data_IF_641668006981
#
_entry.id   IF_641668006981
#
_cell.length_a   1.000
_cell.length_b   1.000
_cell.length_c   1.000
_cell.angle_alpha   90.00
_cell.angle_beta   90.00
_cell.angle_gamma   90.00
#
_symmetry.space_group_name_H-M   'P 1'
#
loop_
_entity.id
_entity.type
_entity.pdbx_description
1 polymer ?
#
# COMPACT_ATOMS: atom_id res chain seq x y z
N UNK A 1 39.46 -55.90 -21.03
CA UNK A 1 40.61 -55.11 -21.66
C UNK A 1 39.35 -54.11 -22.37
N UNK A 2 39.89 -52.58 -22.36
CA UNK A 2 39.50 -51.86 -22.70
C UNK A 2 38.34 -50.56 -21.90
N UNK A 3 38.57 -49.80 -20.77
CA UNK A 3 39.56 -48.81 -21.40
C UNK A 3 39.11 -47.28 -21.78
N UNK A 4 39.14 -46.54 -21.11
CA UNK A 4 38.96 -45.02 -21.32
C UNK A 4 37.38 -44.82 -20.96
N UNK A 5 36.14 -43.67 -20.67
CA UNK A 5 37.14 -42.26 -19.85
C UNK A 5 36.01 -41.41 -19.50
N UNK A 6 36.02 -40.89 -18.42
CA UNK A 6 35.09 -39.39 -18.03
C UNK A 6 34.75 -39.08 -19.17
N UNK A 7 33.58 -39.06 -19.09
CA UNK A 7 32.23 -37.79 -20.05
C UNK A 7 31.94 -36.86 -18.67
N UNK A 8 32.29 -36.06 -17.70
CA UNK A 8 31.75 -34.66 -17.34
C UNK A 8 30.74 -34.31 -18.17
N UNK A 9 29.63 -34.35 -17.44
CA UNK A 9 28.13 -33.67 -17.66
C UNK A 9 28.41 -32.56 -17.54
N UNK A 10 28.81 -31.30 -17.93
CA UNK A 10 29.33 -30.23 -17.72
C UNK A 10 28.05 -29.70 -17.16
N UNK A 11 27.52 -29.48 -16.21
CA UNK A 11 26.03 -27.97 -15.66
C UNK A 11 26.59 -27.22 -16.82
N UNK A 12 25.68 -26.86 -17.99
CA UNK A 12 25.45 -25.35 -18.69
C UNK A 12 23.91 -24.38 -18.14
N UNK A 13 24.23 -23.99 -16.88
CA UNK A 13 23.22 -22.79 -16.37
C UNK A 13 23.46 -21.96 -18.09
N UNK A 14 22.00 -22.43 -18.77
CA UNK A 14 22.24 -21.22 -19.08
C UNK A 14 21.51 -19.97 -18.71
N UNK A 15 22.37 -18.88 -17.83
CA UNK A 15 22.06 -17.99 -17.06
C UNK A 15 21.22 -16.80 -17.93
N UNK A 16 19.83 -16.92 -18.18
CA UNK A 16 19.36 -15.78 -18.90
C UNK A 16 19.36 -14.20 -18.71
N UNK A 17 20.44 -13.06 -18.97
CA UNK A 17 20.32 -12.01 -18.33
C UNK A 17 19.08 -11.57 -18.31
N UNK A 18 18.41 -11.48 -17.43
CA UNK A 18 17.01 -10.69 -17.28
C UNK A 18 17.98 -9.14 -16.37
N UNK A 19 18.55 -8.33 -17.87
CA UNK A 19 18.93 -6.96 -18.15
C UNK A 19 17.88 -6.49 -18.46
N UNK A 20 16.55 -6.09 -18.11
CA UNK A 20 15.81 -5.08 -18.56
C UNK A 20 15.67 -4.37 -17.79
N UNK A 21 15.94 -2.92 -17.94
CA UNK A 21 16.23 -1.37 -17.04
C UNK A 21 14.78 -0.98 -16.91
N UNK A 22 14.27 -1.20 -15.97
CA UNK A 22 13.02 -0.38 -15.37
C UNK A 22 13.59 0.43 -14.58
N UNK A 23 14.53 1.55 -14.86
CA UNK A 23 15.29 2.81 -14.58
C UNK A 23 14.29 3.91 -14.64
N UNK A 24 13.19 3.79 -14.67
CA UNK A 24 12.35 4.96 -14.16
C UNK A 24 12.58 5.30 -12.83
N UNK A 25 12.65 6.58 -12.40
CA UNK A 25 12.78 7.61 -11.37
C UNK A 25 11.43 7.57 -10.94
N UNK A 26 10.74 6.93 -10.00
CA UNK A 26 9.20 7.22 -10.02
C UNK A 26 9.27 8.86 -9.67
N UNK A 27 8.41 9.33 -10.22
CA UNK A 27 8.13 10.52 -10.03
C UNK A 27 7.71 11.20 -8.72
N UNK A 28 7.58 11.94 -7.95
CA UNK A 28 7.35 12.49 -6.82
C UNK A 28 5.98 12.08 -7.18
N UNK A 29 4.97 11.33 -6.86
CA UNK A 29 3.08 11.50 -6.72
C UNK A 29 3.11 12.47 -5.78
N UNK A 30 2.71 13.82 -6.22
CA UNK A 30 2.49 14.97 -5.60
C UNK A 30 0.95 14.57 -5.31
N UNK A 31 1.13 14.08 -3.71
CA UNK A 31 -0.52 13.76 -3.35
C UNK A 31 -1.11 14.90 -3.22
N UNK A 32 -2.72 14.91 -3.34
CA UNK A 32 -3.51 15.96 -2.99
C UNK A 32 -2.89 16.46 -2.01
N UNK A 33 -3.13 18.08 -2.13
CA UNK A 33 -2.89 18.73 -0.98
C UNK A 33 -3.77 18.50 0.39
N UNK A 34 -2.86 18.48 1.27
CA UNK A 34 -3.89 17.44 2.03
C UNK A 34 -4.68 19.06 3.35
N UNK A 35 -3.81 19.88 3.30
CA UNK A 35 -4.35 21.06 4.09
C UNK A 35 -5.86 22.00 3.86
N UNK A 36 -6.08 21.84 4.78
CA UNK A 36 -7.58 22.43 4.65
C UNK A 36 -9.02 21.94 3.60
N UNK A 37 -8.47 20.57 3.08
CA UNK A 37 -9.58 19.50 1.94
C UNK A 37 -10.61 19.02 2.73
N UNK A 38 -10.80 18.88 3.94
CA UNK A 38 -11.36 18.33 4.48
C UNK A 38 -12.93 19.09 5.32
N UNK A 39 -13.99 18.66 5.11
CA UNK A 39 -15.31 19.44 5.37
C UNK A 39 -15.36 19.05 6.56
N UNK A 40 -16.16 19.21 7.56
CA UNK A 40 -16.83 18.91 8.66
C UNK A 40 -17.28 17.48 8.68
N UNK A 41 -18.00 16.92 7.80
CA UNK A 41 -18.96 15.91 7.83
C UNK A 41 -17.90 14.38 7.47
N UNK A 42 -16.74 14.74 6.48
CA UNK A 42 -15.39 13.71 6.09
C UNK A 42 -14.52 13.40 6.92
N UNK A 43 -13.95 14.71 7.82
CA UNK A 43 -13.51 14.81 9.27
C UNK A 43 -14.67 13.61 10.31
N UNK A 44 -15.72 14.04 10.78
CA UNK A 44 -16.57 13.36 11.50
C UNK A 44 -16.32 12.03 11.09
N UNK A 45 -16.78 11.48 9.37
CA UNK A 45 -16.95 10.22 9.07
C UNK A 45 -15.46 9.48 9.61
N UNK A 46 -14.23 10.33 9.24
CA UNK A 46 -13.04 9.33 9.55
C UNK A 46 -12.46 9.53 10.74
N UNK A 47 -13.04 9.77 11.87
CA UNK A 47 -13.22 9.94 13.27
C UNK A 47 -13.74 8.52 13.93
N UNK A 48 -15.10 8.75 13.32
CA UNK A 48 -15.67 7.63 13.45
C UNK A 48 -15.38 6.26 12.97
N UNK A 49 -15.03 6.06 11.99
CA UNK A 49 -14.18 4.79 11.15
C UNK A 49 -13.13 4.45 12.09
N UNK A 50 -12.48 5.37 12.16
CA UNK A 50 -10.95 5.16 13.15
C UNK A 50 -11.63 4.22 14.45
N UNK A 51 -12.62 5.08 15.44
CA UNK A 51 -13.17 4.44 16.69
C UNK A 51 -13.36 2.97 16.55
N UNK A 52 -14.08 3.07 15.31
CA UNK A 52 -14.98 2.08 15.22
C UNK A 52 -14.25 0.77 14.81
N UNK A 53 -13.40 0.71 13.95
CA UNK A 53 -12.82 -0.15 13.00
C UNK A 53 -11.37 0.12 13.43
N UNK A 54 -10.31 0.98 13.59
CA UNK A 54 -9.15 1.08 13.70
C UNK A 54 -8.31 0.51 15.07
N UNK A 55 -8.85 1.59 15.89
CA UNK A 55 -8.61 1.51 17.82
C UNK A 55 -8.47 0.24 18.55
N UNK A 56 -9.98 -0.26 17.91
CA UNK A 56 -9.35 -1.64 18.45
C UNK A 56 -9.08 -2.69 18.29
N UNK A 57 -8.51 -2.84 16.85
CA UNK A 57 -7.49 -3.96 16.39
C UNK A 57 -6.32 -3.51 15.90
N UNK A 58 -5.65 -2.20 16.08
CA UNK A 58 -4.13 -1.55 15.84
C UNK A 58 -4.01 -0.69 17.12
N UNK A 59 -2.88 -0.92 17.56
CA UNK A 59 -2.27 -0.80 18.94
C UNK A 59 -1.38 0.63 18.67
N UNK A 60 -0.35 0.33 17.26
CA UNK A 60 0.48 1.85 17.12
C UNK A 60 -0.13 3.14 17.46
N UNK A 61 -0.02 3.80 18.02
CA UNK A 61 -0.50 4.93 18.08
C UNK A 61 0.21 6.27 16.82
N UNK A 62 1.08 5.96 16.13
CA UNK A 62 1.57 6.74 15.14
C UNK A 62 0.91 6.08 14.00
N UNK A 63 0.42 4.89 14.01
CA UNK A 63 -0.15 4.63 12.30
C UNK A 63 -1.64 4.99 12.97
N UNK A 64 -2.32 5.34 14.05
CA UNK A 64 -3.72 5.81 14.22
C UNK A 64 -3.69 7.32 14.37
N UNK A 65 -2.70 7.95 14.42
CA UNK A 65 -2.01 9.60 14.40
C UNK A 65 -2.09 9.84 12.99
N UNK A 66 -1.75 8.68 11.91
CA UNK A 66 -1.29 9.18 10.28
C UNK A 66 -2.73 8.79 9.78
N UNK A 67 -3.53 7.41 10.02
CA UNK A 67 -5.18 7.40 9.99
C UNK A 67 -5.50 8.45 10.08
N UNK A 68 -6.04 9.16 11.19
CA UNK A 68 -6.30 10.46 11.98
C UNK A 68 -6.03 11.89 11.04
N UNK A 69 -4.86 11.42 10.50
CA UNK A 69 -4.56 13.24 9.82
C UNK A 69 -4.76 12.98 8.18
N UNK A 70 -4.60 11.60 7.91
CA UNK A 70 -4.68 11.59 6.08
C UNK A 70 -6.53 11.54 5.59
N UNK A 71 -6.86 12.35 4.71
CA UNK A 71 -7.74 12.56 4.54
C UNK A 71 -8.35 11.28 3.07
N UNK A 72 -9.25 10.25 3.49
CA UNK A 72 -9.07 8.97 2.54
C UNK A 72 -9.41 9.68 1.19
N UNK A 73 -10.96 10.31 1.32
CA UNK A 73 -11.46 10.39 0.11
C UNK A 73 -11.40 11.74 -1.23
N UNK A 74 -9.89 12.19 -0.46
CA UNK A 74 -8.97 12.48 -1.97
C UNK A 74 -8.95 11.59 -2.76
N UNK A 75 -8.39 10.23 -2.13
CA UNK A 75 -7.77 9.30 -2.63
C UNK A 75 -8.75 8.61 -3.51
N UNK A 76 -10.37 9.13 -3.43
CA UNK A 76 -11.42 8.00 -4.10
C UNK A 76 -12.15 9.01 -5.07
N UNK A 77 -12.25 8.45 -6.29
CA UNK A 77 -13.17 9.07 -7.35
C UNK A 77 -14.77 9.57 -7.00
N UNK A 78 -15.21 10.43 -7.08
CA UNK A 78 -16.25 11.55 -7.03
C UNK A 78 -17.38 10.69 -6.94
N UNK A 79 -17.45 9.64 -7.74
CA UNK A 79 -18.75 9.02 -7.15
C UNK A 79 -18.77 7.89 -6.59
N UNK A 80 -17.58 7.72 -5.50
CA UNK A 80 -17.47 6.67 -4.39
C UNK A 80 -17.20 7.63 -3.36
N UNK A 81 -16.98 8.70 -3.28
CA UNK A 81 -16.80 9.60 -2.29
C UNK A 81 -17.47 9.62 -0.76
N UNK A 82 -18.86 8.95 -0.71
CA UNK A 82 -20.04 8.81 -0.01
C UNK A 82 -19.69 7.67 0.29
N UNK A 83 -18.65 6.83 0.35
CA UNK A 83 -18.56 5.67 1.37
C UNK A 83 -17.34 5.62 1.48
N UNK A 84 -15.97 6.85 1.05
CA UNK A 84 -14.72 6.95 1.33
C UNK A 84 -14.46 6.30 2.77
N UNK A 85 -15.66 6.66 3.55
CA UNK A 85 -14.91 5.97 5.69
C UNK A 85 -16.02 5.06 5.55
N UNK A 86 -16.47 4.07 4.72
CA UNK A 86 -16.68 2.70 5.12
C UNK A 86 -15.19 1.88 4.89
N UNK A 87 -15.49 0.73 6.23
CA UNK A 87 -14.55 -0.06 6.04
C UNK A 87 -14.63 -1.22 5.09
N UNK A 88 -14.12 -0.79 4.03
CA UNK A 88 -14.08 -1.90 2.54
C UNK A 88 -13.19 -1.04 1.81
N UNK A 89 -12.83 -1.99 0.35
CA UNK A 89 -12.28 -1.68 -0.74
C UNK A 89 -13.44 -1.03 -1.41
N UNK A 90 -12.66 -0.33 -2.22
CA UNK A 90 -13.69 1.08 -3.29
C UNK A 90 -12.80 0.87 -4.55
N UNK A 91 -13.20 1.03 -5.50
CA UNK A 91 -12.22 1.16 -6.96
C UNK A 91 -11.92 2.45 -7.22
N UNK A 92 -10.35 2.65 -7.96
CA UNK A 92 -10.24 3.81 -8.16
C UNK A 92 -9.78 3.64 -9.52
N UNK A 93 -10.21 3.50 -10.35
CA UNK A 93 -10.05 3.37 -11.84
C UNK A 93 -9.27 2.37 -12.43
N UNK A 94 -8.64 1.91 -13.66
CA UNK A 94 -7.91 1.16 -14.44
C UNK A 94 -7.70 -0.39 -13.85
N UNK A 95 -9.36 -0.81 -13.44
CA UNK A 95 -9.33 -2.28 -12.78
C UNK A 95 -8.84 -2.35 -11.34
N UNK A 96 -8.25 -1.36 -10.85
CA UNK A 96 -7.48 -1.28 -9.30
C UNK A 96 -8.55 -0.59 -8.77
N UNK A 97 -8.45 -1.19 -7.08
CA UNK A 97 -9.23 -0.80 -5.97
C UNK A 97 -7.88 -0.20 -4.59
N UNK A 98 -8.84 0.86 -3.95
CA UNK A 98 -7.80 1.01 -2.74
C UNK A 98 -8.46 0.02 -1.99
N UNK A 99 -7.60 -0.10 -1.10
CA UNK A 99 -7.94 -1.69 0.04
C UNK A 99 -8.21 -0.93 1.45
N UNK A 100 -9.10 -2.07 1.78
CA UNK A 100 -9.94 -1.49 3.13
C UNK A 100 -9.01 -0.72 4.07
N UNK A 101 -9.53 0.17 4.79
CA UNK A 101 -8.59 1.09 5.65
C UNK A 101 -8.12 -0.01 6.91
N UNK A 102 -9.16 -1.09 7.57
CA UNK A 102 -8.22 -1.68 8.67
C UNK A 102 -7.02 -2.46 7.93
N UNK A 103 -7.15 -2.85 6.29
CA UNK A 103 -5.98 -3.65 6.38
C UNK A 103 -4.95 -2.65 5.97
N UNK A 104 -5.12 -1.88 5.67
CA UNK A 104 -4.22 -0.28 5.63
C UNK A 104 -3.23 -0.07 6.83
N UNK A 105 -4.57 -0.10 7.99
CA UNK A 105 -3.86 0.11 9.29
C UNK A 105 -2.89 -1.49 9.74
N UNK A 106 -3.41 -2.47 9.54
CA UNK A 106 -2.85 -3.55 10.06
C UNK A 106 -1.72 -3.38 9.09
N UNK A 107 -1.12 -3.26 7.64
CA UNK A 107 0.03 -3.81 7.28
C UNK A 107 1.06 -3.09 7.61
N UNK A 108 0.34 -1.50 8.06
CA UNK A 108 1.20 -0.45 7.99
C UNK A 108 2.40 -0.63 9.54
N UNK A 109 1.31 -1.14 10.82
CA UNK A 109 1.47 -1.91 11.70
C UNK A 109 2.72 -2.81 11.48
N UNK A 110 2.35 -3.75 10.92
CA UNK A 110 3.13 -4.50 10.38
C UNK A 110 5.01 -5.00 10.48
N UNK A 111 4.81 -3.08 9.59
CA UNK A 111 6.05 -3.00 9.12
C UNK A 111 7.04 -2.26 10.10
N UNK A 112 6.27 -2.32 11.14
CA UNK A 112 6.87 -1.73 12.75
C UNK A 112 7.76 -0.60 12.42
N UNK A 113 7.50 0.54 11.58
CA UNK A 113 8.62 1.50 10.94
C UNK A 113 9.08 2.24 11.96
N UNK A 114 9.96 2.94 11.95
CA UNK A 114 10.88 3.68 13.21
C UNK A 114 10.83 5.28 12.56
N UNK A 115 10.75 5.92 11.00
CA UNK A 115 10.93 7.06 11.19
C UNK A 115 12.48 7.10 10.26
N UNK A 116 12.93 6.59 9.87
CA UNK A 116 14.44 6.25 9.31
C UNK A 116 13.92 5.68 8.23
N UNK A 117 13.13 5.67 7.52
CA UNK A 117 12.88 4.78 6.03
C UNK A 117 12.84 5.84 5.00
#
# INVERSE_FOLDING_TARGET
MRCYATLLVLLTLAAVPVAGACQAKPRPLEGPQVEGADGEYERKARLELIQRHIEPEVRDQRVIAAMKKVPRHLFVPEEFRRWAYDDRPLPVGHGQTISQPYIVAYMTEALRLSGKE
#
